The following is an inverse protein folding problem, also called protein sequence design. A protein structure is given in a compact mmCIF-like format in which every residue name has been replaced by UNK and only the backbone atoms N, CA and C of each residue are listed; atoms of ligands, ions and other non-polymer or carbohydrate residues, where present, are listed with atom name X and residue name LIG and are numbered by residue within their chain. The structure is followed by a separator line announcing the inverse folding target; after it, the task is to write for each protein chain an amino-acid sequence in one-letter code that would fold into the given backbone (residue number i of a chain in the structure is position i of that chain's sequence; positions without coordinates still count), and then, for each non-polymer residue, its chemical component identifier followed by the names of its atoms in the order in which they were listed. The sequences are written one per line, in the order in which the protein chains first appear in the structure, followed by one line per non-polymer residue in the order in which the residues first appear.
data_IF_419059681025
#
_entry.id   IF_419059681025
#
_cell.length_a   1.000
_cell.length_b   1.000
_cell.length_c   1.000
_cell.angle_alpha   90.00
_cell.angle_beta   90.00
_cell.angle_gamma   90.00
#
_symmetry.space_group_name_H-M   'P 1'
#
loop_
_entity.id
_entity.type
_entity.pdbx_description
1 polymer ?
#
# COMPACT_ATOMS: atom_id res chain seq x y z
N UNK A 1 16.32 15.36 49.86
CA UNK A 1 15.34 14.33 49.93
C UNK A 1 14.11 15.21 50.57
N UNK A 2 13.70 16.19 49.81
CA UNK A 2 12.43 16.57 50.03
C UNK A 2 11.50 17.08 48.92
N UNK A 3 11.53 17.28 47.86
CA UNK A 3 10.88 17.31 46.53
C UNK A 3 10.24 16.56 45.44
N UNK A 4 11.28 15.57 46.24
CA UNK A 4 10.65 14.09 44.99
C UNK A 4 9.23 13.44 45.02
N UNK A 5 8.79 13.68 46.61
CA UNK A 5 7.48 13.31 47.10
C UNK A 5 6.23 14.20 47.32
N UNK A 6 5.98 15.11 46.32
CA UNK A 6 4.60 16.21 46.18
C UNK A 6 4.41 15.58 44.83
N UNK A 7 4.85 15.12 43.72
CA UNK A 7 4.43 14.65 42.37
C UNK A 7 4.10 13.07 42.12
N UNK A 8 3.87 12.18 43.22
CA UNK A 8 4.22 10.90 42.81
C UNK A 8 2.72 10.65 43.55
N UNK A 9 2.07 11.23 44.36
CA UNK A 9 0.45 11.45 45.08
C UNK A 9 -0.74 12.16 43.87
N UNK A 10 -0.28 12.78 42.93
CA UNK A 10 -1.53 13.14 41.70
C UNK A 10 -1.13 12.42 40.32
N UNK A 11 0.28 11.66 40.77
CA UNK A 11 -0.18 10.45 39.49
C UNK A 11 -1.09 9.21 39.72
N UNK A 12 -1.52 9.27 40.40
CA UNK A 12 -3.35 8.89 40.92
C UNK A 12 -4.21 8.85 40.97
N UNK A 13 -4.33 10.73 40.78
CA UNK A 13 -5.59 11.20 40.26
C UNK A 13 -6.28 10.38 39.35
N UNK A 14 -6.80 9.47 39.79
CA UNK A 14 -8.20 8.79 38.65
C UNK A 14 -8.27 9.61 37.41
N UNK A 15 -7.53 9.16 36.53
CA UNK A 15 -7.65 9.58 35.01
C UNK A 15 -9.05 8.78 34.56
N UNK A 16 -9.55 9.49 34.72
CA UNK A 16 -11.36 9.73 34.02
C UNK A 16 -11.28 8.94 32.71
N UNK A 17 -11.81 7.58 33.29
CA UNK A 17 -11.94 6.20 32.11
C UNK A 17 -12.60 6.80 30.75
N UNK A 18 -11.48 6.85 30.16
CA UNK A 18 -11.20 6.98 28.42
C UNK A 18 -12.76 6.30 27.98
N UNK A 19 -13.73 7.70 27.56
CA UNK A 19 -15.10 7.09 27.37
C UNK A 19 -15.22 7.67 25.46
N UNK A 20 -16.77 7.17 25.47
CA UNK A 20 -17.16 7.63 24.02
C UNK A 20 -17.80 9.03 23.89
N UNK A 21 -17.36 10.25 24.88
CA UNK A 21 -17.31 11.70 24.63
C UNK A 21 -15.72 11.92 24.29
N UNK A 22 -14.97 11.24 24.65
CA UNK A 22 -13.29 11.74 24.61
C UNK A 22 -13.27 11.33 23.06
N UNK A 23 -13.49 10.00 22.92
CA UNK A 23 -13.60 9.47 21.36
C UNK A 23 -14.17 10.51 20.33
N UNK A 24 -15.62 10.73 20.85
CA UNK A 24 -15.86 12.22 19.72
C UNK A 24 -15.81 13.18 19.77
N UNK A 25 -15.22 13.69 20.38
CA UNK A 25 -14.34 14.84 20.88
C UNK A 25 -13.22 14.76 19.79
N UNK A 26 -12.41 13.41 20.34
CA UNK A 26 -11.32 13.41 18.84
C UNK A 26 -11.48 13.44 17.64
N UNK A 27 -12.76 12.52 17.09
CA UNK A 27 -13.60 13.02 15.74
C UNK A 27 -13.61 13.73 15.24
N UNK A 28 -14.15 14.68 16.05
CA UNK A 28 -14.91 15.68 15.76
C UNK A 28 -13.99 16.78 15.24
N UNK A 29 -12.99 16.70 16.29
CA UNK A 29 -11.60 17.58 16.01
C UNK A 29 -10.86 17.07 15.04
N UNK A 30 -10.64 15.75 14.56
CA UNK A 30 -9.77 15.38 13.33
C UNK A 30 -10.72 15.71 12.30
N UNK A 31 -12.28 15.39 12.07
CA UNK A 31 -13.46 15.88 10.94
C UNK A 31 -13.09 17.10 10.46
N UNK A 32 -13.13 18.08 11.77
CA UNK A 32 -12.64 19.48 11.16
C UNK A 32 -11.25 19.89 11.13
N UNK A 33 -10.42 19.80 11.99
CA UNK A 33 -9.02 20.29 11.65
C UNK A 33 -8.73 19.59 10.52
N UNK A 34 -8.72 18.75 9.95
CA UNK A 34 -7.80 17.71 9.00
C UNK A 34 -8.63 17.87 7.70
N UNK A 35 -9.99 18.25 7.63
CA UNK A 35 -11.01 17.46 6.77
C UNK A 35 -10.91 16.44 6.47
N UNK A 36 -11.31 15.05 7.13
CA UNK A 36 -11.16 13.88 6.87
C UNK A 36 -12.26 13.55 7.33
N UNK A 37 -12.79 11.77 7.08
CA UNK A 37 -13.81 10.86 7.29
C UNK A 37 -13.32 10.28 8.39
N UNK A 38 -13.73 9.42 9.05
CA UNK A 38 -13.87 8.74 10.08
C UNK A 38 -15.07 7.40 9.89
N UNK A 39 -14.71 6.59 9.88
CA UNK A 39 -15.63 4.74 9.64
C UNK A 39 -15.20 4.28 10.99
N UNK A 40 -16.11 3.97 11.71
CA UNK A 40 -15.80 2.14 12.51
C UNK A 40 -15.72 1.54 11.76
N UNK A 41 -14.91 0.82 12.27
CA UNK A 41 -14.35 -0.89 11.80
C UNK A 41 -14.92 -1.64 12.82
N UNK A 42 -14.80 -3.33 12.42
CA UNK A 42 -14.39 -4.52 12.99
C UNK A 42 -13.46 -4.83 12.78
N UNK A 43 -12.67 -5.77 13.45
CA UNK A 43 -11.71 -6.70 13.28
C UNK A 43 -11.94 -7.48 11.74
N UNK A 44 -13.48 -8.42 11.45
CA UNK A 44 -13.83 -8.82 10.63
C UNK A 44 -13.79 -8.47 9.05
N UNK A 45 -13.97 -6.81 9.69
CA UNK A 45 -14.05 -6.30 8.05
C UNK A 45 -12.84 -5.77 7.70
N UNK A 46 -11.36 -6.27 8.21
CA UNK A 46 -10.14 -5.71 7.78
C UNK A 46 -10.16 -7.01 6.69
N UNK A 47 -9.49 -6.75 5.30
CA UNK A 47 -9.50 -7.39 4.77
C UNK A 47 -7.35 -8.00 4.84
N UNK A 48 -7.17 -9.13 4.87
CA UNK A 48 -5.53 -8.86 4.68
C UNK A 48 -5.58 -10.20 3.48
N UNK A 49 -4.46 -9.68 2.74
CA UNK A 49 -3.92 -9.92 1.37
C UNK A 49 -2.11 -10.58 1.49
N UNK A 50 -1.98 -11.10 1.14
CA UNK A 50 -0.45 -12.00 0.43
C UNK A 50 0.10 -10.57 -0.31
N UNK A 51 -0.97 -10.61 -1.52
CA UNK A 51 -0.72 -10.01 -2.33
C UNK A 51 -0.08 -8.23 -2.74
N UNK A 52 -1.13 -7.46 -1.02
CA UNK A 52 -0.88 -6.38 -1.23
C UNK A 52 0.65 -6.24 -0.52
N UNK A 53 0.83 -7.04 -0.09
CA UNK A 53 2.53 -6.79 0.52
C UNK A 53 3.37 -7.08 -0.23
N UNK A 54 3.33 -8.51 -0.88
CA UNK A 54 4.05 -8.76 -2.29
C UNK A 54 4.10 -7.25 -3.21
N UNK A 55 2.73 -6.73 -3.42
CA UNK A 55 2.48 -5.41 -4.73
C UNK A 55 3.85 -4.42 -4.00
N UNK A 56 3.74 -4.53 -2.31
CA UNK A 56 4.49 -3.33 -1.29
C UNK A 56 6.43 -3.30 -2.66
N UNK A 57 6.65 -4.48 -2.88
CA UNK A 57 8.02 -5.17 -2.80
C UNK A 57 8.30 -4.49 -4.70
N UNK A 58 7.03 -3.86 -5.68
CA UNK A 58 6.80 -3.58 -6.81
C UNK A 58 7.10 -1.82 -6.41
N UNK A 59 6.63 -1.35 -5.29
CA UNK A 59 7.12 0.23 -4.82
C UNK A 59 8.24 0.28 -5.08
N UNK A 60 8.68 1.73 -6.44
CA UNK A 60 9.92 2.48 -5.92
C UNK A 60 10.86 3.00 -5.10
N UNK A 61 9.95 3.14 -4.07
CA UNK A 61 10.61 3.65 -2.46
C UNK A 61 10.70 1.76 -1.83
N UNK A 62 11.02 1.16 -2.18
CA UNK A 62 10.31 -0.66 -1.32
C UNK A 62 12.12 -0.53 -0.61
N UNK A 63 12.41 -1.22 0.39
CA UNK A 63 13.19 -0.91 1.09
C UNK A 63 13.99 0.44 1.53
N UNK A 64 13.72 1.36 1.28
CA UNK A 64 14.36 2.33 1.38
C UNK A 64 13.48 3.36 2.81
N UNK A 65 13.22 2.90 3.19
CA UNK A 65 12.29 3.07 4.50
C UNK A 65 12.50 1.70 5.71
N UNK A 66 12.27 2.26 7.05
CA UNK A 66 12.41 1.42 7.80
C UNK A 66 10.37 0.86 8.14
N UNK A 67 9.54 1.50 7.17
CA UNK A 67 8.56 1.18 6.72
C UNK A 67 7.86 0.44 5.77
N UNK A 68 8.79 0.18 5.00
CA UNK A 68 8.53 -1.45 4.15
C UNK A 68 8.95 -2.71 4.86
N UNK A 69 8.68 -3.89 3.86
CA UNK A 69 9.11 -5.06 4.33
C UNK A 69 10.11 -5.20 4.06
N UNK A 70 10.84 -5.89 4.76
CA UNK A 70 11.25 -6.82 6.03
C UNK A 70 10.96 -6.24 7.21
N UNK A 71 11.30 -4.86 7.14
CA UNK A 71 11.54 -4.30 8.92
C UNK A 71 9.54 -3.95 9.34
N UNK A 72 8.63 -4.75 9.04
CA UNK A 72 7.12 -4.74 9.33
C UNK A 72 6.88 -5.77 9.16
N UNK A 73 5.68 -6.25 10.32
CA UNK A 73 5.17 -7.51 10.30
C UNK A 73 4.56 -7.92 8.83
N UNK A 74 4.91 -9.39 8.96
CA UNK A 74 3.94 -10.15 7.57
C UNK A 74 2.59 -10.21 7.64
N UNK A 75 1.77 -10.05 6.65
CA UNK A 75 0.48 -10.24 6.31
C UNK A 75 -0.50 -10.69 7.86
N UNK A 76 0.22 -12.17 7.82
CA UNK A 76 -0.20 -13.31 8.87
C UNK A 76 -0.07 -13.02 10.36
N UNK A 77 1.22 -12.21 10.88
CA UNK A 77 1.28 -11.56 11.85
C UNK A 77 0.67 -10.56 12.16
N UNK A 78 0.36 -9.50 11.25
CA UNK A 78 -0.30 -8.40 11.29
C UNK A 78 -1.74 -8.96 11.58
N UNK A 79 -2.57 -10.00 11.16
CA UNK A 79 -3.56 -10.55 11.05
C UNK A 79 -4.19 -11.32 12.65
N UNK A 80 -3.05 -12.00 13.20
CA UNK A 80 -2.97 -12.36 14.44
C UNK A 80 -2.49 -11.13 15.88
N UNK A 81 -1.83 -10.18 14.90
CA UNK A 81 -1.83 -9.13 16.00
C UNK A 81 -2.96 -8.25 16.24
N UNK A 82 -3.87 -7.71 15.09
CA UNK A 82 -4.95 -6.77 15.18
C UNK A 82 -6.23 -7.75 15.82
N UNK A 83 -6.14 -8.73 16.19
CA UNK A 83 -7.16 -9.62 17.13
C UNK A 83 -7.15 -9.23 18.30
N UNK A 84 -6.09 -8.18 18.54
CA UNK A 84 -5.70 -7.94 19.91
C UNK A 84 -6.47 -6.54 20.64
N UNK A 85 -6.61 -6.03 19.38
CA UNK A 85 -7.52 -4.77 19.45
C UNK A 85 -9.27 -4.96 19.43
N UNK A 86 -9.96 -4.23 19.96
CA UNK A 86 -11.61 -3.94 19.71
C UNK A 86 -11.85 -3.03 19.66
N UNK A 87 -11.31 -1.67 18.91
CA UNK A 87 -11.40 -0.65 18.33
C UNK A 87 -10.91 -0.09 17.27
N UNK A 88 -11.61 0.13 16.39
CA UNK A 88 -10.85 -0.02 14.40
C UNK A 88 -11.61 1.27 14.33
N UNK A 89 -10.73 2.46 13.52
CA UNK A 89 -11.42 3.68 12.81
C UNK A 89 -10.29 3.87 11.52
N UNK A 90 -11.04 3.68 10.44
CA UNK A 90 -10.52 4.15 8.74
C UNK A 90 -10.56 5.66 8.55
N UNK A 91 -9.54 5.91 8.80
CA UNK A 91 -9.32 7.40 7.95
C UNK A 91 -9.12 7.53 6.95
N UNK A 92 -9.94 8.55 5.79
CA UNK A 92 -9.76 9.17 4.70
C UNK A 92 -9.75 10.82 4.63
N UNK A 93 -8.64 10.95 4.31
CA UNK A 93 -8.36 12.41 3.40
C UNK A 93 -8.66 12.70 2.76
N UNK A 94 -9.59 13.26 1.56
CA UNK A 94 -9.57 13.39 0.48
C UNK A 94 -9.16 15.15 -0.02
N UNK A 95 -8.78 15.07 -1.35
CA UNK A 95 -8.39 16.75 -2.00
C UNK A 95 -8.29 16.48 -3.64
N UNK A 96 -9.39 17.21 -3.82
CA UNK A 96 -9.37 17.93 -5.52
C UNK A 96 -8.50 18.31 -6.09
N UNK A 97 -8.02 17.52 -7.02
CA UNK A 97 -6.78 18.41 -7.93
C UNK A 97 -7.50 19.72 -8.92
N UNK A 98 -8.71 20.00 -9.33
CA UNK A 98 -9.48 20.51 -10.17
C UNK A 98 -9.44 22.46 -9.46
N UNK A 99 -9.23 22.39 -8.28
CA UNK A 99 -8.83 24.07 -8.24
C UNK A 99 -7.36 24.39 -7.91
N UNK A 100 -6.70 23.48 -8.07
CA UNK A 100 -5.01 23.22 -8.45
C UNK A 100 -4.86 23.47 -9.81
N UNK A 101 -5.25 22.56 -10.45
CA UNK A 101 -5.63 23.08 -11.97
C UNK A 101 -5.67 24.03 -12.68
N UNK A 102 -7.34 25.22 -12.09
CA UNK A 102 -7.49 25.87 -12.49
C UNK A 102 -6.65 26.70 -11.82
N UNK A 103 -6.03 26.92 -10.75
CA UNK A 103 -4.71 28.18 -9.99
C UNK A 103 -3.96 28.09 -10.91
N UNK A 104 -3.26 27.11 -11.59
CA UNK A 104 -2.10 27.10 -12.52
C UNK A 104 -2.27 27.94 -13.89
N UNK A 105 -1.81 29.07 -13.32
CA UNK A 105 -1.67 30.24 -14.73
C UNK A 105 -0.85 29.32 -15.81
N UNK A 106 -1.17 29.48 -16.92
CA UNK A 106 0.02 28.99 -17.93
C UNK A 106 1.06 29.64 -17.78
N UNK A 107 2.08 29.25 -17.21
CA UNK A 107 3.93 29.31 -17.26
C UNK A 107 4.29 28.60 -18.49
N UNK A 108 3.84 28.68 -19.52
CA UNK A 108 4.18 28.15 -20.69
C UNK A 108 3.78 26.59 -20.78
N UNK A 109 3.55 26.15 -19.83
CA UNK A 109 3.69 24.47 -19.50
C UNK A 109 2.47 23.79 -20.39
N UNK A 110 3.63 22.80 -20.92
CA UNK A 110 2.41 21.65 -21.37
C UNK A 110 1.34 21.25 -20.28
N UNK A 111 0.37 21.05 -21.18
CA UNK A 111 -1.04 20.39 -20.37
C UNK A 111 -0.93 19.08 -19.60
N UNK A 112 -0.07 18.76 -19.90
CA UNK A 112 0.04 17.05 -19.35
C UNK A 112 0.69 17.60 -17.66
N UNK A 113 2.12 18.30 -18.03
CA UNK A 113 2.57 18.89 -16.70
C UNK A 113 1.70 19.90 -15.58
N UNK A 114 0.88 20.53 -16.13
CA UNK A 114 -0.29 21.44 -15.46
C UNK A 114 -1.16 20.42 -14.84
N UNK A 115 -1.79 19.06 -15.32
CA UNK A 115 -2.58 18.26 -14.73
C UNK A 115 -1.40 17.50 -13.71
N UNK A 116 -0.34 17.29 -13.95
CA UNK A 116 0.44 16.44 -12.84
C UNK A 116 1.23 17.20 -11.88
N UNK A 117 1.73 18.60 -12.04
CA UNK A 117 1.55 19.09 -10.89
C UNK A 117 0.13 19.81 -9.94
N UNK A 118 -1.16 20.00 -10.72
CA UNK A 118 -2.26 19.83 -9.29
C UNK A 118 -2.15 18.48 -8.84
N UNK A 119 -2.37 17.62 -9.83
CA UNK A 119 -2.86 16.04 -9.32
C UNK A 119 -1.44 15.83 -7.73
N UNK A 120 -0.10 16.49 -7.98
CA UNK A 120 0.80 16.15 -7.09
C UNK A 120 0.36 16.96 -5.62
N UNK A 121 0.21 18.12 -6.29
CA UNK A 121 -0.10 18.84 -4.85
C UNK A 121 -1.30 18.32 -4.09
N UNK A 122 -2.78 17.82 -4.86
CA UNK A 122 -4.11 17.42 -4.02
C UNK A 122 -3.28 16.42 -3.59
N UNK A 123 -2.17 15.14 -3.93
CA UNK A 123 -1.85 13.94 -3.24
C UNK A 123 -1.16 14.50 -1.74
N UNK A 124 -0.18 15.64 -2.32
CA UNK A 124 0.71 16.04 -0.86
C UNK A 124 -0.44 16.61 -0.09
N UNK A 125 -1.55 17.11 -0.16
CA UNK A 125 -2.29 17.57 0.78
C UNK A 125 -3.10 16.36 1.25
N UNK A 126 -3.59 15.68 0.67
CA UNK A 126 -4.34 14.46 1.14
C UNK A 126 -3.48 13.42 1.93
N UNK A 127 -2.36 13.26 1.75
CA UNK A 127 -1.48 12.43 2.55
C UNK A 127 -1.18 12.81 3.52
N UNK A 128 -0.96 14.99 4.07
CA UNK A 128 -0.60 15.62 4.86
C UNK A 128 -1.77 15.48 6.15
N UNK A 129 -2.80 15.86 5.68
CA UNK A 129 -4.14 15.28 6.68
C UNK A 129 -4.38 14.43 6.92
N UNK A 130 -3.93 13.05 6.42
CA UNK A 130 -4.12 11.68 6.65
C UNK A 130 -3.28 11.45 7.47
N UNK A 131 -1.60 11.85 7.77
CA UNK A 131 -0.76 11.53 8.40
C UNK A 131 -1.37 12.59 9.94
N UNK A 132 -1.63 13.11 9.63
CA UNK A 132 -1.50 14.31 10.98
C UNK A 132 -3.04 13.82 11.17
N UNK A 133 -4.02 13.45 11.07
CA UNK A 133 -5.37 12.68 11.42
C UNK A 133 -5.05 11.72 12.62
N UNK A 134 -4.37 10.87 11.88
CA UNK A 134 -3.70 9.49 12.53
C UNK A 134 -2.94 9.92 13.94
N UNK A 135 -2.03 11.02 13.03
CA UNK A 135 -0.78 11.30 14.24
C UNK A 135 -1.85 12.13 15.90
N UNK A 136 -2.63 12.95 15.51
CA UNK A 136 -2.98 13.39 16.68
C UNK A 136 -4.24 12.46 17.06
N UNK A 137 -4.65 11.21 16.61
CA UNK A 137 -6.01 10.19 17.17
C UNK A 137 -4.62 9.42 18.05
N UNK A 138 -3.66 8.93 17.21
CA UNK A 138 -2.44 8.17 18.13
C UNK A 138 -1.86 9.05 19.42
N UNK A 139 -1.73 10.09 19.55
CA UNK A 139 -1.37 10.73 20.64
C UNK A 139 -2.12 11.33 21.35
N UNK A 140 -3.53 11.33 20.88
CA UNK A 140 -4.59 11.35 22.04
C UNK A 140 -4.66 10.35 22.74
N UNK A 141 -4.32 8.78 22.08
CA UNK A 141 -5.02 7.51 22.72
C UNK A 141 -3.58 7.17 23.86
N UNK A 142 -2.28 7.95 23.44
CA UNK A 142 -1.04 7.43 24.48
C UNK A 142 -1.36 8.58 25.32
N UNK A 143 -1.66 9.77 25.09
CA UNK A 143 -1.85 10.77 26.58
C UNK A 143 -2.74 9.83 27.82
N UNK A 144 -3.80 8.92 27.14
CA UNK A 144 -4.64 8.08 28.52
C UNK A 144 -4.03 6.91 28.63
N UNK A 145 -2.67 6.67 27.98
CA UNK A 145 -2.03 5.54 27.85
C UNK A 145 -2.62 3.88 27.44
N UNK A 146 -3.45 4.20 26.59
CA UNK A 146 -3.91 3.77 25.64
C UNK A 146 -3.17 2.88 24.78
N UNK A 147 -3.27 1.51 24.66
CA UNK A 147 -2.59 0.80 24.05
C UNK A 147 -2.89 0.64 22.43
N UNK A 148 -2.18 1.43 21.15
CA UNK A 148 -2.53 1.45 19.73
C UNK A 148 -1.75 1.06 19.06
N UNK A 149 -1.97 1.15 17.75
CA UNK A 149 -1.04 0.76 16.38
C UNK A 149 -2.43 1.41 15.37
N UNK A 150 -0.77 1.79 14.78
CA UNK A 150 -1.53 3.18 13.40
C UNK A 150 -1.25 3.12 12.25
N UNK A 151 -1.64 2.72 11.03
CA UNK A 151 -1.11 2.59 9.66
C UNK A 151 -1.51 3.66 8.82
N UNK A 152 -0.67 4.58 8.12
CA UNK A 152 -0.95 5.85 7.36
C UNK A 152 -0.92 5.64 5.87
N UNK A 153 -0.86 6.30 5.21
CA UNK A 153 -0.84 6.88 3.85
C UNK A 153 -0.07 5.98 3.23
N UNK A 154 -0.24 5.12 2.30
CA UNK A 154 0.26 4.59 0.89
C UNK A 154 1.51 5.26 0.96
N UNK A 155 2.54 4.09 0.06
CA UNK A 155 3.97 4.98 -0.38
C UNK A 155 5.14 4.97 1.21
N UNK A 156 6.33 5.66 0.54
CA UNK A 156 7.06 5.90 1.51
C UNK A 156 6.87 6.67 2.72
N UNK A 157 7.47 6.17 4.07
CA UNK A 157 7.30 7.41 5.51
C UNK A 157 8.11 8.63 4.72
N UNK A 158 7.50 10.12 5.02
CA UNK A 158 7.61 11.40 5.18
C UNK A 158 7.93 11.88 6.10
N UNK A 159 8.37 11.07 6.78
CA UNK A 159 8.87 11.90 8.81
C UNK A 159 9.97 12.76 8.47
N UNK A 160 10.26 12.22 7.61
CA UNK A 160 12.37 12.64 7.60
C UNK A 160 12.27 13.94 6.56
N UNK A 161 11.14 13.95 5.94
CA UNK A 161 11.17 14.89 4.86
C UNK A 161 12.12 15.03 3.54
N UNK A 162 12.86 15.72 3.19
CA UNK A 162 14.53 15.05 1.99
C UNK A 162 15.38 14.30 2.97
N UNK A 163 15.50 14.46 4.28
CA UNK A 163 16.66 13.81 4.80
C UNK A 163 16.46 12.23 4.41
N UNK A 164 17.36 11.72 3.98
CA UNK A 164 17.38 9.98 4.14
C UNK A 164 16.79 9.24 5.07
N UNK A 165 16.54 8.40 4.88
CA UNK A 165 16.04 7.48 5.87
C UNK A 165 17.28 6.64 7.05
N UNK A 166 17.42 6.48 7.90
CA UNK A 166 18.27 5.88 8.71
C UNK A 166 18.80 4.48 8.23
N UNK A 167 18.01 4.27 8.05
CA UNK A 167 17.69 2.39 7.00
C UNK A 167 18.51 2.31 6.12
N UNK A 168 19.33 3.74 5.40
CA UNK A 168 20.06 3.45 4.33
C UNK A 168 21.37 3.57 4.91
N UNK A 169 21.71 3.80 6.08
CA UNK A 169 22.87 4.34 6.83
C UNK A 169 23.21 3.33 7.70
N UNK A 170 22.35 2.11 8.05
CA UNK A 170 21.97 1.72 9.72
C UNK A 170 21.92 2.18 10.73
N UNK A 171 21.69 3.22 10.80
CA UNK A 171 21.12 4.23 12.05
C UNK A 171 19.57 3.65 12.38
N UNK A 172 19.48 4.14 13.57
CA UNK A 172 17.88 4.22 13.83
C UNK A 172 17.08 5.04 13.15
N UNK A 173 15.81 4.50 13.26
CA UNK A 173 14.41 5.40 12.84
C UNK A 173 14.64 6.79 13.92
N UNK A 174 15.07 8.00 12.84
CA UNK A 174 14.93 9.45 13.57
C UNK A 174 13.34 9.88 14.04
N UNK A 175 12.62 9.24 14.25
CA UNK A 175 11.62 9.83 14.16
C UNK A 175 10.54 8.63 14.80
N UNK A 176 11.13 7.73 15.39
CA UNK A 176 10.18 6.55 16.11
C UNK A 176 8.29 6.66 16.37
N UNK A 177 8.26 7.48 16.93
CA UNK A 177 6.34 8.14 17.46
C UNK A 177 6.33 8.70 16.40
N UNK A 178 6.47 9.01 15.15
CA UNK A 178 5.28 9.50 13.93
C UNK A 178 5.71 8.22 12.82
N UNK A 179 6.68 7.49 12.91
CA UNK A 179 7.00 6.80 11.63
C UNK A 179 5.53 5.53 11.84
N UNK A 180 5.05 5.89 10.64
CA UNK A 180 3.65 4.47 10.54
C UNK A 180 3.82 3.54 9.28
N UNK A 181 3.95 2.53 9.31
CA UNK A 181 3.59 2.39 7.80
C UNK A 181 2.43 2.15 6.84
N UNK A 182 2.25 1.87 6.05
CA UNK A 182 1.03 1.64 5.30
C UNK A 182 0.53 0.07 5.54
N UNK A 183 -1.03 0.73 5.29
CA UNK A 183 -2.00 -0.67 5.13
C UNK A 183 -1.34 -1.66 4.44
N UNK A 184 -0.81 -1.62 3.10
CA UNK A 184 -0.13 -2.13 2.64
C UNK A 184 0.87 -2.76 2.60
N UNK A 185 2.14 -2.21 3.21
CA UNK A 185 3.26 -2.54 3.76
C UNK A 185 2.90 -3.72 4.43
N UNK A 186 1.87 -3.99 5.69
CA UNK A 186 1.51 -4.86 6.69
C UNK A 186 0.49 -5.80 6.25
N UNK A 187 0.25 -5.68 4.80
CA UNK A 187 -0.53 -6.80 4.24
C UNK A 187 -2.17 -7.01 4.23
N UNK A 188 -2.73 -5.52 4.91
CA UNK A 188 -4.07 -4.85 4.88
C UNK A 188 -4.55 -4.50 3.46
N UNK A 189 -5.43 -5.21 2.96
CA UNK A 189 -6.08 -4.75 1.45
C UNK A 189 -6.58 -3.53 1.90
N UNK A 190 -6.62 -2.90 1.74
CA UNK A 190 -7.21 -1.07 1.89
C UNK A 190 -8.53 -1.04 1.02
N UNK A 191 -8.14 -1.42 0.13
CA UNK A 191 -9.16 -1.23 -1.61
C UNK A 191 -10.36 -2.13 -1.52
N UNK A 192 -10.13 -3.04 -0.86
CA UNK A 192 -11.11 -4.28 -0.59
C UNK A 192 -11.98 -3.85 0.28
N UNK A 193 -11.50 -3.93 1.69
CA UNK A 193 -11.89 -2.77 2.82
C UNK A 193 -12.49 -1.73 2.99
N UNK A 194 -12.11 -0.72 2.06
CA UNK A 194 -12.70 0.23 2.22
C UNK A 194 -14.19 0.18 0.95
N UNK A 195 -14.10 -0.78 -0.24
CA UNK A 195 -15.12 -1.05 -0.84
C UNK A 195 -16.20 -1.81 -0.49
N UNK A 196 -15.74 -2.63 0.38
CA UNK A 196 -16.68 -3.44 1.28
C UNK A 196 -17.86 -2.71 2.18
N UNK A 197 -17.50 -1.32 2.44
CA UNK A 197 -18.23 -0.44 3.61
C UNK A 197 -19.07 0.53 2.01
N UNK A 198 -18.47 0.31 1.09
CA UNK A 198 -19.58 0.88 0.11
C UNK A 198 -19.05 2.69 -0.43
N UNK A 199 -17.91 2.43 -0.03
CA UNK A 199 -16.93 4.10 0.13
C UNK A 199 -15.91 3.34 -1.41
N UNK A 200 -16.14 4.72 -2.45
CA UNK A 200 -15.46 5.01 -3.63
C UNK A 200 -14.89 5.27 -4.42
N UNK A 201 -13.21 4.92 -3.67
CA UNK A 201 -12.07 5.89 -3.96
C UNK A 201 -12.19 5.54 -5.57
N UNK A 202 -11.45 7.10 -5.77
CA UNK A 202 -10.87 7.11 -7.49
C UNK A 202 -9.49 6.08 -7.78
N UNK A 203 -9.62 5.19 -8.54
CA UNK A 203 -8.38 4.48 -8.41
C UNK A 203 -8.25 3.97 -10.42
N UNK A 204 -7.34 4.40 -10.66
CA UNK A 204 -6.31 5.92 -10.34
C UNK A 204 -6.67 6.93 -10.26
N UNK A 205 -6.65 8.34 -9.51
CA UNK A 205 -7.35 9.48 -9.15
C UNK A 205 -7.16 10.55 -10.58
N UNK A 206 -8.29 10.74 -10.54
CA UNK A 206 -8.25 11.58 -12.05
C UNK A 206 -8.18 12.99 -11.65
N UNK A 207 -9.38 13.34 -10.80
CA UNK A 207 -9.60 14.48 -9.78
C UNK A 207 -9.70 14.78 -8.12
N UNK A 208 -10.09 13.37 -7.91
CA UNK A 208 -10.19 12.99 -6.44
C UNK A 208 -9.02 12.04 -5.85
N UNK A 209 -7.98 12.95 -5.35
CA UNK A 209 -6.63 11.96 -5.00
C UNK A 209 -7.00 11.88 -3.37
N UNK A 210 -7.54 10.81 -2.75
CA UNK A 210 -7.48 10.08 -1.47
C UNK A 210 -6.81 9.21 -1.23
N UNK A 211 -6.55 9.63 0.16
CA UNK A 211 -5.63 8.58 1.27
C UNK A 211 -6.15 8.26 2.47
N UNK A 212 -6.26 6.88 2.26
CA UNK A 212 -6.53 5.89 3.35
C UNK A 212 -5.46 5.41 4.44
N UNK A 213 -5.70 5.29 5.97
CA UNK A 213 -5.44 4.75 7.01
C UNK A 213 -6.15 3.99 7.48
N UNK A 214 -5.72 3.40 9.26
CA UNK A 214 -6.39 2.75 10.24
C UNK A 214 -5.48 3.42 11.51
N UNK A 215 -6.58 3.11 12.44
CA UNK A 215 -5.90 3.32 13.92
C UNK A 215 -6.85 2.07 14.79
N UNK A 216 -5.86 1.74 15.19
CA UNK A 216 -6.52 0.03 16.29
C UNK A 216 -5.72 0.97 17.70
N UNK A 217 -6.47 0.35 18.47
CA UNK A 217 -6.66 0.49 20.17
C UNK A 217 -7.22 -0.68 20.83
N UNK A 218 -7.16 -0.49 21.92
CA UNK A 218 -7.26 -1.38 22.73
C UNK A 218 -7.96 -0.51 23.73
N UNK A 219 -9.10 -0.58 24.13
CA UNK A 219 -10.35 0.64 24.47
C UNK A 219 -10.89 -0.47 25.63
N UNK A 220 -10.47 -0.22 27.12
CA UNK A 220 -11.26 -1.01 28.08
C UNK A 220 -12.90 -0.79 27.93
N UNK A 221 -13.60 -2.17 28.27
CA UNK A 221 -14.88 -2.02 28.04
C UNK A 221 -15.58 -1.92 26.98
N UNK A 222 -14.84 -1.05 25.59
CA UNK A 222 -15.33 -0.73 24.73
C UNK A 222 -15.83 -1.99 23.37
N UNK A 223 -16.86 -2.20 23.26
CA UNK A 223 -17.98 -2.76 22.25
C UNK A 223 -18.47 -1.69 20.88
N UNK A 224 -17.93 -1.97 19.61
CA UNK A 224 -18.42 -1.10 18.55
C UNK A 224 -19.61 -1.41 18.14
N UNK A 225 -21.08 -0.65 18.88
CA UNK A 225 -22.22 -1.34 18.58
C UNK A 225 -23.24 -1.05 17.62
N UNK A 226 -21.97 0.11 16.27
CA UNK A 226 -22.61 0.87 15.48
C UNK A 226 -23.15 -0.33 14.45
N UNK A 227 -24.11 -0.02 13.68
CA UNK A 227 -24.64 -1.16 12.52
C UNK A 227 -23.63 -0.98 10.70
N UNK A 228 -22.89 -1.61 11.45
CA UNK A 228 -21.46 -0.85 9.94
C UNK A 228 -21.94 -2.05 9.11
N UNK A 229 -22.53 -1.19 7.79
CA UNK A 229 -23.39 -2.05 6.77
C UNK A 229 -22.00 -2.45 5.53
N UNK A 230 -21.87 -3.69 5.34
CA UNK A 230 -20.71 -4.19 4.12
C UNK A 230 -21.45 -5.24 3.12
N UNK A 231 -20.77 -4.32 2.41
CA UNK A 231 -21.26 -5.26 0.80
C UNK A 231 -19.83 -6.29 0.63
N UNK A 232 -20.66 -7.20 0.07
CA UNK A 232 -19.24 -8.86 -0.59
C UNK A 232 -19.06 -7.71 -1.40
N UNK A 233 -17.56 -7.84 -1.77
CA UNK A 233 -16.39 -7.32 -3.11
C UNK A 233 -16.51 -8.54 -3.92
N UNK A 234 -16.99 -8.74 -4.91
CA UNK A 234 -17.01 -9.54 -5.86
C UNK A 234 -15.52 -9.62 -6.76
N UNK A 235 -14.60 -9.97 -6.76
CA UNK A 235 -13.39 -10.09 -7.60
C UNK A 235 -14.29 -10.31 -9.00
N UNK A 236 -14.71 -10.24 -9.99
CA UNK A 236 -15.30 -10.00 -10.90
C UNK A 236 -14.41 -10.11 -12.10
N UNK A 237 -14.46 -10.68 -12.94
CA UNK A 237 -13.22 -11.07 -14.15
C UNK A 237 -13.46 -10.02 -15.03
N UNK A 238 -13.03 -9.25 -15.89
CA UNK A 238 -12.93 -8.35 -16.65
C UNK A 238 -13.97 -8.78 -18.31
N UNK A 239 -14.53 -8.18 -18.29
CA UNK A 239 -15.33 -8.39 -19.12
C UNK A 239 -14.90 -8.50 -20.63
N UNK A 240 -15.25 -9.77 -21.67
CA UNK A 240 -14.69 -10.27 -22.71
C UNK A 240 -14.51 -9.09 -23.80
N UNK A 241 -14.84 -8.55 -24.05
CA UNK A 241 -14.70 -7.33 -24.90
C UNK A 241 -13.37 -6.32 -24.45
N UNK A 242 -13.53 -5.79 -23.60
CA UNK A 242 -12.43 -5.18 -22.55
C UNK A 242 -11.01 -6.50 -22.55
N UNK A 243 -10.70 -7.23 -22.36
CA UNK A 243 -9.81 -8.27 -22.31
C UNK A 243 -9.81 -8.52 -24.38
N UNK A 244 -10.18 -8.54 -24.79
CA UNK A 244 -9.66 -8.60 -26.52
C UNK A 244 -9.33 -7.60 -26.44
N UNK A 245 -9.82 -6.17 -26.62
CA UNK A 245 -9.13 -5.38 -27.12
C UNK A 245 -7.82 -5.23 -26.74
N UNK A 246 -7.66 -5.54 -24.87
CA UNK A 246 -6.40 -5.01 -24.26
C UNK A 246 -5.41 -6.78 -24.76
N UNK A 247 -6.02 -7.39 -25.00
CA UNK A 247 -4.72 -8.59 -25.39
C UNK A 247 -4.74 -8.89 -26.70
N UNK A 248 -5.93 -8.61 -27.13
CA UNK A 248 -6.05 -9.39 -28.82
C UNK A 248 -5.98 -10.96 -29.22
N UNK A 249 -6.11 -11.56 -27.56
CA UNK A 249 -6.06 -12.98 -27.36
C UNK A 249 -6.79 -12.75 -25.95
N UNK A 250 -7.50 -14.08 -26.34
CA UNK A 250 -8.66 -14.19 -24.52
C UNK A 250 -7.53 -15.71 -24.17
N UNK A 251 -6.56 -16.24 -25.01
CA UNK A 251 -5.61 -17.34 -24.90
C UNK A 251 -5.33 -17.03 -22.99
N UNK A 252 -5.21 -17.50 -21.60
CA UNK A 252 -5.24 -17.92 -20.50
C UNK A 252 -4.30 -18.82 -20.22
N UNK A 253 -3.68 -19.00 -19.11
CA UNK A 253 -2.96 -20.13 -18.14
C UNK A 253 -3.93 -20.41 -17.00
N UNK A 254 -4.13 -21.37 -16.26
CA UNK A 254 -4.63 -21.35 -14.81
C UNK A 254 -3.19 -21.18 -14.18
N UNK A 255 -3.00 -20.09 -13.17
CA UNK A 255 -1.63 -19.98 -12.69
C UNK A 255 -1.59 -21.64 -11.87
N UNK A 256 -2.43 -22.38 -11.52
CA UNK A 256 -2.32 -23.44 -10.42
C UNK A 256 -1.74 -24.71 -11.37
N UNK A 257 -1.58 -24.66 -12.95
CA UNK A 257 -1.75 -25.55 -13.59
C UNK A 257 -0.21 -25.65 -13.93
N UNK A 258 0.15 -24.77 -13.72
CA UNK A 258 1.57 -24.36 -14.18
C UNK A 258 2.33 -23.65 -12.88
N UNK A 259 2.05 -24.06 -12.00
CA UNK A 259 2.59 -23.89 -10.41
C UNK A 259 3.70 -25.15 -9.77
N UNK A 260 5.08 -24.66 -10.05
CA UNK A 260 5.79 -25.79 -9.39
C UNK A 260 7.02 -24.68 -8.60
N UNK A 261 7.07 -25.40 -7.25
CA UNK A 261 7.57 -24.67 -6.71
C UNK A 261 9.49 -25.20 -6.50
N UNK A 262 10.05 -23.97 -7.13
CA UNK A 262 11.78 -24.08 -7.50
C UNK A 262 12.54 -22.91 -6.15
N UNK A 263 13.58 -23.72 -6.53
CA UNK A 263 14.33 -22.92 -5.33
C UNK A 263 15.55 -22.15 -6.46
N UNK A 264 15.72 -21.07 -6.33
CA UNK A 264 15.96 -19.43 -7.21
C UNK A 264 17.41 -19.68 -6.74
N UNK A 265 17.70 -19.64 -5.81
CA UNK A 265 18.92 -19.51 -4.57
C UNK A 265 20.20 -19.21 -6.08
N UNK A 266 20.47 -20.35 -6.82
CA UNK A 266 21.82 -20.66 -7.51
C UNK A 266 21.39 -19.83 -9.43
N UNK A 267 20.11 -19.19 -9.34
CA UNK A 267 19.81 -18.36 -10.40
C UNK A 267 20.59 -17.06 -10.51
N UNK A 268 21.37 -16.84 -11.69
CA UNK A 268 22.18 -15.57 -12.24
C UNK A 268 21.75 -14.47 -11.81
N UNK A 269 20.03 -14.67 -12.02
CA UNK A 269 19.57 -13.22 -11.62
C UNK A 269 19.06 -13.11 -10.31
N UNK A 270 19.67 -13.90 -8.96
CA UNK A 270 18.87 -14.05 -8.04
C UNK A 270 19.02 -12.58 -7.28
N UNK A 271 17.73 -11.90 -6.70
CA UNK A 271 17.71 -11.03 -6.24
C UNK A 271 17.47 -11.45 -5.15
N UNK A 272 18.02 -10.85 -3.80
CA UNK A 272 18.05 -11.05 -1.96
C UNK A 272 16.69 -10.59 -1.73
N UNK A 273 16.03 -9.30 -2.19
CA UNK A 273 15.04 -8.92 -1.63
C UNK A 273 13.73 -9.19 -2.48
N UNK A 274 14.01 -9.42 -4.41
CA UNK A 274 12.60 -9.51 -4.85
C UNK A 274 12.88 -11.04 -5.26
N UNK A 275 13.26 -11.65 -4.72
CA UNK A 275 12.99 -13.10 -4.49
C UNK A 275 12.65 -13.93 -3.76
N UNK A 276 12.90 -12.83 -2.16
CA UNK A 276 13.16 -13.43 -0.49
C UNK A 276 11.53 -14.05 -0.59
N UNK A 277 11.50 -15.24 -0.63
CA UNK A 277 10.02 -15.94 -0.29
C UNK A 277 9.19 -16.05 0.79
N UNK A 278 10.22 -15.76 1.93
CA UNK A 278 10.13 -15.73 3.21
C UNK A 278 8.92 -14.63 3.76
N UNK A 279 8.48 -13.62 2.69
CA UNK A 279 7.63 -12.93 2.76
C UNK A 279 6.35 -13.07 2.68
N UNK A 280 6.13 -14.60 2.00
CA UNK A 280 4.90 -14.85 1.96
C UNK A 280 4.33 -16.79 2.25
N UNK A 281 3.52 -16.63 2.74
CA UNK A 281 3.14 -18.32 2.90
C UNK A 281 2.72 -18.81 1.76
N UNK A 282 3.09 -20.06 1.14
CA UNK A 282 2.91 -21.09 0.05
C UNK A 282 1.30 -21.14 -0.60
N UNK A 283 0.83 -21.41 0.85
CA UNK A 283 -0.89 -22.10 1.18
C UNK A 283 -1.54 -20.60 0.73
N UNK A 284 -1.19 -19.55 1.17
CA UNK A 284 -1.84 -18.34 1.25
C UNK A 284 -2.17 -17.45 -0.59
N UNK A 285 -0.81 -18.05 -1.02
CA UNK A 285 -0.59 -17.36 -2.38
C UNK A 285 -1.42 -18.48 -3.22
N UNK A 286 -0.91 -19.71 -3.53
CA UNK A 286 -2.02 -20.67 -3.81
C UNK A 286 -3.29 -20.36 -3.69
N UNK A 287 -4.12 -20.38 -2.74
CA UNK A 287 -5.15 -20.13 -2.75
C UNK A 287 -5.87 -18.53 -3.03
N UNK A 288 -4.93 -17.28 -3.16
CA UNK A 288 -5.31 -16.48 -4.19
C UNK A 288 -5.30 -16.64 -5.34
N UNK A 289 -4.87 -17.74 -5.96
CA UNK A 289 -4.52 -17.90 -7.38
C UNK A 289 -5.48 -18.60 -8.06
N UNK A 290 -6.60 -19.23 -7.24
CA UNK A 290 -7.86 -20.11 -7.40
C UNK A 290 -8.33 -19.51 -8.34
N UNK A 291 -9.01 -17.93 -7.74
CA UNK A 291 -9.76 -17.26 -8.72
C UNK A 291 -8.90 -16.20 -9.32
N UNK A 292 -7.69 -16.58 -10.08
CA UNK A 292 -6.89 -15.70 -11.15
C UNK A 292 -6.49 -16.60 -12.74
N UNK A 293 -6.57 -15.63 -13.06
CA UNK A 293 -6.16 -16.19 -15.00
C UNK A 293 -4.69 -15.34 -15.26
N UNK A 294 -3.94 -15.95 -15.45
CA UNK A 294 -2.73 -15.65 -16.05
C UNK A 294 -2.48 -14.99 -17.86
N UNK A 295 -2.88 -13.99 -17.91
CA UNK A 295 -2.37 -13.60 -19.65
C UNK A 295 -1.02 -13.59 -19.64
N UNK A 296 -0.94 -14.29 -21.16
CA UNK A 296 0.55 -13.57 -21.75
C UNK A 296 0.50 -12.61 -22.85
N UNK A 297 1.01 -11.63 -22.42
CA UNK A 297 1.41 -10.37 -23.27
C UNK A 297 3.08 -10.37 -24.31
N UNK A 298 2.70 -10.21 -25.67
CA UNK A 298 3.89 -9.79 -26.84
C UNK A 298 3.60 -8.68 -26.40
N UNK A 299 5.22 -7.72 -25.94
CA UNK A 299 5.69 -6.09 -25.82
C UNK A 299 6.21 -6.08 -27.36
N UNK A 300 6.00 -4.87 -27.85
CA UNK A 300 6.98 -4.31 -29.14
C UNK A 300 8.45 -4.09 -27.95
N UNK A 301 8.74 -3.83 -26.93
CA UNK A 301 10.52 -3.61 -26.26
C UNK A 301 10.48 -4.63 -25.54
N UNK A 302 11.88 -4.98 -25.28
CA UNK A 302 12.12 -6.11 -24.40
C UNK A 302 11.88 -5.82 -23.26
N UNK A 303 11.22 -6.68 -22.59
CA UNK A 303 11.00 -6.70 -21.06
C UNK A 303 12.01 -6.19 -19.78
N UNK A 304 13.15 -6.68 -20.52
CA UNK A 304 14.85 -5.81 -20.22
C UNK A 304 15.15 -4.60 -20.50
N UNK A 305 13.99 -3.70 -20.75
CA UNK A 305 14.50 -2.04 -21.16
C UNK A 305 13.74 -1.43 -20.19
N UNK A 306 13.89 -0.35 -19.95
CA UNK A 306 12.83 0.62 -19.67
C UNK A 306 11.84 0.91 -20.29
N UNK A 307 12.15 0.83 -21.53
CA UNK A 307 10.74 1.59 -22.85
C UNK A 307 9.53 0.00 -22.53
N UNK A 308 9.89 -1.26 -22.29
CA UNK A 308 9.35 -2.70 -22.16
C UNK A 308 8.54 -2.57 -20.64
N UNK A 309 9.15 -2.10 -19.67
CA UNK A 309 8.57 -2.07 -18.28
C UNK A 309 7.34 -0.76 -18.24
N UNK A 310 7.82 0.46 -18.85
CA UNK A 310 6.89 1.46 -19.27
C UNK A 310 5.84 0.77 -20.22
N UNK A 311 6.19 0.33 -20.94
CA UNK A 311 4.96 -0.79 -22.30
C UNK A 311 3.68 -1.23 -21.46
N UNK A 312 4.39 -2.75 -20.74
CA UNK A 312 3.62 -2.81 -19.69
C UNK A 312 2.93 -2.46 -18.62
N UNK A 313 3.25 -1.66 -18.04
CA UNK A 313 2.66 -0.76 -17.19
C UNK A 313 1.10 0.19 -17.83
N UNK A 314 2.39 1.05 -18.79
CA UNK A 314 0.95 1.72 -19.29
C UNK A 314 0.14 1.14 -20.18
N UNK A 315 0.15 0.08 -20.87
CA UNK A 315 -0.69 -0.18 -22.12
C UNK A 315 -1.38 -0.90 -21.84
N UNK A 316 -1.00 -1.78 -20.42
CA UNK A 316 -1.64 -3.00 -19.72
C UNK A 316 -2.32 -2.65 -18.34
N UNK A 317 -1.49 -2.87 -17.40
CA UNK A 317 -1.28 -2.91 -15.82
C UNK A 317 -2.44 -1.40 -15.70
N UNK A 318 -2.11 -0.05 -16.20
CA UNK A 318 -2.97 1.15 -15.74
C UNK A 318 -3.89 0.97 -16.38
N UNK A 319 -4.54 0.15 -17.62
CA UNK A 319 -5.93 -0.13 -17.72
C UNK A 319 -6.62 -0.74 -17.43
N UNK A 320 -5.82 -1.79 -16.51
CA UNK A 320 -6.84 -3.00 -15.57
C UNK A 320 -7.16 -2.38 -14.14
N UNK A 321 -6.16 -1.08 -13.74
CA UNK A 321 -6.26 -0.79 -12.29
C UNK A 321 -7.57 0.15 -12.64
N UNK A 322 -7.03 0.97 -13.87
CA UNK A 322 -8.89 2.61 -14.01
C UNK A 322 -9.97 1.65 -14.04
N UNK A 323 -10.26 0.60 -14.86
CA UNK A 323 -11.42 -0.92 -14.75
C UNK A 323 -11.46 -1.55 -12.87
N UNK A 324 -10.84 -0.82 -12.55
CA UNK A 324 -11.08 -1.40 -10.42
C UNK A 324 -10.60 -2.91 -10.53
N UNK A 325 -9.30 -3.44 -11.24
CA UNK A 325 -8.84 -4.94 -10.84
C UNK A 325 -7.78 -4.25 -10.41
N UNK A 326 -7.54 -3.60 -8.86
CA UNK A 326 -6.73 -2.93 -8.08
C UNK A 326 -5.37 -4.15 -7.90
N UNK A 327 -5.99 -5.36 -7.80
CA UNK A 327 -5.08 -6.91 -7.43
C UNK A 327 -4.63 -7.37 -8.30
N UNK A 328 -4.22 -6.73 -9.79
CA UNK A 328 -3.76 -7.12 -11.23
C UNK A 328 -2.02 -6.97 -10.64
N UNK A 329 -1.17 -8.00 -11.34
CA UNK A 329 0.16 -8.52 -10.74
C UNK A 329 0.77 -8.84 -11.75
N UNK A 330 1.87 -7.65 -12.46
CA UNK A 330 2.32 -8.19 -13.64
C UNK A 330 3.90 -8.22 -13.87
N UNK A 331 4.53 -9.25 -13.79
CA UNK A 331 5.72 -10.25 -14.42
C UNK A 331 6.32 -9.95 -15.66
N UNK A 332 7.52 -10.10 -15.28
CA UNK A 332 8.77 -10.39 -16.70
C UNK A 332 9.39 -11.47 -16.44
N UNK A 333 9.67 -12.07 -17.68
CA UNK A 333 10.81 -13.48 -17.37
C UNK A 333 12.23 -13.06 -16.67
N UNK A 334 12.49 -11.58 -16.68
CA UNK A 334 13.38 -11.19 -15.99
C UNK A 334 13.30 -10.04 -14.83
N UNK A 335 13.96 -9.87 -13.84
CA UNK A 335 13.79 -8.77 -12.56
C UNK A 335 13.85 -6.82 -13.39
N UNK A 336 13.76 -6.39 -12.22
CA UNK A 336 13.72 -5.17 -12.91
C UNK A 336 15.00 -4.80 -13.30
N UNK A 337 14.66 -3.81 -14.70
CA UNK A 337 15.46 -3.48 -15.53
C UNK A 337 16.06 -2.50 -15.21
N UNK A 338 15.90 -1.58 -13.89
CA UNK A 338 16.55 -0.16 -13.91
C UNK A 338 17.83 -0.22 -12.87
N UNK A 339 18.31 -1.59 -12.84
CA UNK A 339 19.27 -1.52 -11.34
C UNK A 339 20.35 -2.23 -12.14
N UNK A 340 21.41 -1.95 -12.73
CA UNK A 340 22.51 -2.76 -13.43
C UNK A 340 22.77 -4.01 -12.78
N UNK A 341 22.70 -3.84 -11.54
CA UNK A 341 22.42 -5.29 -10.49
C UNK A 341 21.07 -5.29 -9.79
N UNK A 342 20.25 -5.49 -10.01
CA UNK A 342 19.37 -5.76 -9.06
C UNK A 342 19.43 -6.42 -7.49
N UNK A 343 20.56 -5.88 -6.85
CA UNK A 343 20.67 -5.98 -5.87
C UNK A 343 20.39 -4.72 -4.57
N UNK A 344 19.77 -5.43 -3.29
CA UNK A 344 19.66 -3.91 -2.56
C UNK A 344 20.18 -2.38 -2.79
N UNK A 345 21.70 -2.58 -2.03
CA UNK A 345 22.41 -1.67 -2.58
C UNK A 345 22.14 -0.64 -3.46
N UNK A 346 21.99 -0.91 -4.54
CA UNK A 346 21.69 0.19 -6.13
C UNK A 346 20.31 0.25 -6.07
N UNK A 347 19.04 -0.34 -5.57
CA UNK A 347 18.06 -0.53 -5.59
C UNK A 347 17.62 0.92 -4.45
N UNK A 348 18.62 1.04 -2.92
CA UNK A 348 18.49 1.93 -2.11
C UNK A 348 18.98 3.30 -2.54
N UNK A 349 20.01 2.77 -3.59
CA UNK A 349 20.73 4.30 -4.06
C UNK A 349 19.81 5.29 -5.75
N UNK A 350 18.52 4.28 -5.78
CA UNK A 350 17.72 5.21 -6.41
C UNK A 350 17.77 4.79 -8.48
N UNK A 351 18.18 3.51 -8.05
CA UNK A 351 18.20 3.07 -9.83
C UNK A 351 17.15 2.96 -10.03
N UNK A 352 16.45 2.92 -9.50
CA UNK A 352 14.78 2.62 -10.07
C UNK A 352 13.76 3.93 -10.88
N UNK A 353 14.96 5.16 -10.58
CA UNK A 353 14.24 6.41 -10.59
C UNK A 353 14.30 7.16 -12.09
N UNK A 354 14.83 6.06 -12.76
CA UNK A 354 14.66 5.96 -14.49
C UNK A 354 13.62 5.97 -15.28
N UNK A 355 12.77 5.28 -14.38
CA UNK A 355 11.57 4.31 -15.05
C UNK A 355 10.40 5.41 -14.09
N UNK A 356 9.46 5.26 -15.60
CA UNK A 356 8.15 5.90 -15.18
C UNK A 356 7.57 5.39 -13.82
N UNK A 357 7.01 5.85 -12.92
CA UNK A 357 6.27 5.84 -11.62
C UNK A 357 7.31 5.21 -11.19
N UNK A 358 8.53 4.83 -10.96
CA UNK A 358 9.60 4.26 -10.44
C UNK A 358 8.82 2.65 -9.91
N UNK A 359 8.60 2.32 -11.42
CA UNK A 359 7.94 0.89 -10.90
C UNK A 359 8.92 -0.50 -10.94
N UNK A 360 9.11 -1.18 -10.13
CA UNK A 360 9.48 -2.88 -10.24
C UNK A 360 8.62 -3.70 -10.48
N UNK A 361 9.59 -4.25 -11.90
CA UNK A 361 9.14 -5.49 -12.06
C UNK A 361 9.70 -6.98 -11.94
N UNK A 362 8.35 -7.75 -11.15
CA UNK A 362 9.48 -9.04 -10.72
C UNK A 362 9.37 -10.43 -11.88
N UNK A 363 10.56 -10.98 -11.52
CA UNK A 363 10.13 -12.13 -12.32
C UNK A 363 9.12 -13.27 -11.84
N UNK A 364 8.06 -13.75 -12.99
CA UNK A 364 7.30 -14.77 -12.76
C UNK A 364 8.19 -15.94 -11.93
N UNK A 365 8.94 -16.17 -12.06
CA UNK A 365 9.46 -17.30 -11.43
C UNK A 365 9.61 -17.24 -10.23
N UNK A 366 9.59 -15.88 -9.08
CA UNK A 366 9.32 -15.27 -8.11
C UNK A 366 8.38 -15.94 -7.27
N UNK A 367 7.23 -15.96 -8.07
CA UNK A 367 5.82 -16.96 -7.70
C UNK A 367 5.34 -18.05 -7.78
N UNK A 368 6.58 -18.87 -8.10
CA UNK A 368 6.48 -20.13 -8.57
C UNK A 368 5.72 -21.00 -9.62
N UNK A 369 5.51 -19.52 -11.09
CA UNK A 369 4.61 -19.54 -11.93
C UNK A 369 5.48 -20.19 -13.18
N UNK A 370 5.62 -20.68 -14.18
CA UNK A 370 6.25 -21.54 -15.07
C UNK A 370 5.46 -21.45 -16.40
N UNK A 371 4.78 -20.26 -16.80
CA UNK A 371 3.99 -20.00 -18.54
C UNK A 371 5.09 -20.72 -19.10
N UNK A 372 4.39 -21.80 -20.54
CA UNK A 372 4.50 -22.13 -21.55
C UNK A 372 5.35 -21.55 -22.38
N UNK A 373 5.06 -20.31 -22.56
CA UNK A 373 5.16 -18.90 -23.74
C UNK A 373 6.18 -18.13 -22.85
N UNK A 374 7.59 -18.39 -23.35
CA UNK A 374 8.45 -17.26 -22.73
C UNK A 374 9.36 -16.45 -24.03
N UNK A 375 10.04 -15.34 -23.93
CA UNK A 375 10.40 -14.70 -24.36
C UNK A 375 11.00 -13.58 -24.02
N UNK A 376 12.50 -12.73 -24.27
CA UNK A 376 12.79 -11.47 -24.54
C UNK A 376 11.40 -9.84 -23.98
N UNK A 377 10.49 -10.47 -25.15
CA UNK A 377 9.82 -9.38 -25.35
C UNK A 377 8.18 -10.23 -25.03
N UNK A 378 8.17 -11.16 -23.54
CA UNK A 378 7.12 -11.89 -23.34
C UNK A 378 7.10 -11.05 -22.03
N UNK A 379 5.72 -10.62 -21.38
CA UNK A 379 5.01 -9.81 -20.00
C UNK A 379 4.09 -11.60 -19.69
N UNK A 380 3.33 -10.84 -18.78
CA UNK A 380 2.66 -11.81 -17.76
C UNK A 380 1.82 -10.91 -16.71
N UNK A 381 0.61 -11.25 -16.92
CA UNK A 381 -0.94 -10.37 -16.39
C UNK A 381 -1.22 -11.46 -15.49
N UNK A 382 -1.44 -11.05 -14.31
CA UNK A 382 -2.05 -12.03 -13.17
C UNK A 382 -3.22 -11.08 -13.13
N UNK A 383 -4.46 -11.43 -13.07
CA UNK A 383 -5.71 -10.80 -12.98
C UNK A 383 -6.77 -11.24 -12.49
#
# INVERSE_FOLDING_TARGET
MYVLQRNLLNLYATQKPFNLEQINKIEQTIKIKYRTEIYPLKYEHIVFSVIVQLKCQNCGEYLSKYKCPPYVPKYWQTRELLKRFNFFRLIIATESSKPWYERNKPYGTNEYLKLYRAGETANIIAVSRLHHSILYYKSSLDLHNIRNIAYSHGGGCRACGPRPCGVLSNEPCRHPDKAMPSPEAVGIDLYTTVRALGINLEVPPKWNYSSAGLICALIPNYQENSIIKTRRVTENFPDKQFLEELFQTLDYENPLDIYESQDCRNCKQYSDFLCDKSLYKEEDLKEWLKNKRLYTVKLQNKTKTIAGVNELYQNYTLKLLRKGYWWTFAFASHRCPACVDCNKKNHLNGGYKIVQNRRIIRCIKSFNLHPKTVGDNIAYLLV
#
